data_IF_167382524046
#
_entry.id   IF_167382524046
#
_cell.length_a   1.000
_cell.length_b   1.000
_cell.length_c   1.000
_cell.angle_alpha   90.00
_cell.angle_beta   90.00
_cell.angle_gamma   90.00
#
_symmetry.space_group_name_H-M   'P 1'
#
loop_
_entity.id
_entity.type
_entity.pdbx_description
1 polymer ?
#
# COMPACT_ATOMS: atom_id res chain seq x y z
N UNK A 1 32.95 41.15 5.63
CA UNK A 1 31.63 40.61 6.46
C UNK A 1 30.60 40.98 6.34
N UNK A 2 29.96 39.70 5.66
CA UNK A 2 28.62 39.64 4.62
C UNK A 2 28.14 37.84 4.63
N UNK A 3 28.24 37.53 6.02
CA UNK A 3 27.49 36.53 5.85
C UNK A 3 26.37 36.61 7.33
N UNK A 4 25.89 36.95 8.20
CA UNK A 4 25.62 37.01 9.09
C UNK A 4 24.05 36.89 9.26
N UNK A 5 23.70 37.78 7.99
CA UNK A 5 21.66 38.10 7.81
C UNK A 5 21.14 37.00 6.90
N UNK A 6 22.02 36.12 6.26
CA UNK A 6 20.99 35.48 5.61
C UNK A 6 20.79 33.81 6.43
N UNK A 7 21.04 33.54 7.47
CA UNK A 7 20.97 32.65 8.42
C UNK A 7 19.74 32.79 9.46
N UNK A 8 19.14 33.88 9.81
CA UNK A 8 18.78 34.83 10.47
C UNK A 8 16.52 34.45 9.81
N UNK A 9 16.70 34.37 8.55
CA UNK A 9 15.30 34.50 7.47
C UNK A 9 14.57 33.05 7.73
N UNK A 10 16.15 32.06 7.30
CA UNK A 10 15.60 30.31 7.44
C UNK A 10 15.65 30.28 8.80
N UNK A 11 15.85 30.26 9.58
CA UNK A 11 15.73 30.03 11.07
C UNK A 11 14.01 30.29 11.58
N UNK A 12 13.87 31.45 11.59
CA UNK A 12 12.33 31.96 11.55
C UNK A 12 11.17 31.01 10.99
N UNK A 13 11.55 30.56 9.68
CA UNK A 13 10.67 30.13 8.24
C UNK A 13 10.68 28.63 9.16
N UNK A 14 11.94 28.32 9.39
CA UNK A 14 12.43 26.88 9.51
C UNK A 14 11.22 26.41 11.27
N UNK A 15 10.91 27.44 11.82
CA UNK A 15 10.65 27.12 13.50
C UNK A 15 8.85 27.59 13.26
N UNK A 16 8.60 28.25 12.48
CA UNK A 16 7.12 28.06 11.64
C UNK A 16 6.55 26.88 11.29
N UNK A 17 7.46 25.99 10.65
CA UNK A 17 7.48 24.95 9.96
C UNK A 17 7.00 23.66 11.27
N UNK A 18 7.80 23.83 11.87
CA UNK A 18 7.66 22.70 13.09
C UNK A 18 6.56 23.02 14.03
N UNK A 19 6.36 24.80 14.00
CA UNK A 19 4.94 24.86 14.79
C UNK A 19 3.78 24.54 13.94
N UNK A 20 3.72 24.59 13.06
CA UNK A 20 2.79 23.90 12.07
C UNK A 20 2.48 22.68 11.99
N UNK A 21 3.84 21.66 11.80
CA UNK A 21 3.71 20.21 11.68
C UNK A 21 3.23 20.02 13.24
N UNK A 22 3.32 20.84 14.20
CA UNK A 22 2.46 20.07 15.63
C UNK A 22 1.08 20.60 16.00
N UNK A 23 0.93 21.87 14.94
CA UNK A 23 -0.87 21.92 15.22
C UNK A 23 -1.65 20.79 14.45
N UNK A 24 -1.07 21.11 12.90
CA UNK A 24 -1.80 19.59 12.06
C UNK A 24 -1.19 18.42 12.67
N UNK A 25 -0.50 17.91 13.00
CA UNK A 25 -0.51 16.72 13.76
C UNK A 25 -1.48 16.36 14.48
N UNK A 26 -1.54 17.33 15.75
CA UNK A 26 -2.45 17.74 16.64
C UNK A 26 -3.95 17.52 16.22
N UNK A 27 -4.48 17.99 15.37
CA UNK A 27 -5.68 18.12 14.55
C UNK A 27 -5.81 16.91 14.06
N UNK A 28 -5.05 15.92 13.33
CA UNK A 28 -5.24 14.51 12.70
C UNK A 28 -4.94 13.46 13.36
N UNK A 29 -5.05 13.71 15.20
CA UNK A 29 -4.47 13.05 15.85
C UNK A 29 -5.99 12.98 16.50
N UNK A 30 -6.68 14.36 16.99
CA UNK A 30 -7.63 14.73 17.23
C UNK A 30 -8.96 14.18 16.31
N UNK A 31 -8.81 13.27 15.02
CA UNK A 31 -9.26 13.12 13.91
C UNK A 31 -9.59 11.60 14.10
N UNK A 32 -9.25 11.04 15.44
CA UNK A 32 -8.90 9.67 15.49
C UNK A 32 -8.78 8.48 14.11
N UNK A 33 -8.25 8.67 13.56
CA UNK A 33 -7.44 8.43 11.84
C UNK A 33 -7.42 7.18 12.52
N UNK A 34 -7.77 5.99 11.64
CA UNK A 34 -7.36 4.42 11.92
C UNK A 34 -6.11 4.16 12.01
N UNK A 35 -5.75 4.60 11.51
CA UNK A 35 -4.27 4.10 11.44
C UNK A 35 -3.05 5.27 11.20
N UNK A 36 -1.82 4.90 12.28
CA UNK A 36 -0.75 6.24 12.55
C UNK A 36 -0.07 6.34 10.60
N UNK A 37 -0.54 5.42 10.17
CA UNK A 37 0.22 5.40 8.60
C UNK A 37 -0.99 6.23 8.00
N UNK A 38 -1.63 6.39 7.65
CA UNK A 38 -2.70 7.73 7.11
C UNK A 38 -2.40 9.20 7.97
N UNK A 39 -2.63 8.82 9.17
CA UNK A 39 -1.68 10.40 9.41
C UNK A 39 -0.35 10.78 8.82
N UNK A 40 0.68 9.87 9.06
CA UNK A 40 1.98 9.83 8.58
C UNK A 40 2.02 10.23 7.21
N UNK A 41 1.10 9.82 6.52
CA UNK A 41 0.63 10.32 4.86
C UNK A 41 0.11 11.77 4.91
N UNK A 42 -0.35 12.43 5.65
CA UNK A 42 -1.14 13.62 5.34
C UNK A 42 0.01 14.72 5.71
N UNK A 43 0.94 14.23 6.93
CA UNK A 43 2.01 15.31 7.58
C UNK A 43 2.85 15.04 6.47
N UNK A 44 3.40 14.50 5.71
CA UNK A 44 4.47 13.88 4.57
C UNK A 44 5.12 15.38 3.69
N UNK A 45 3.82 16.10 3.43
CA UNK A 45 4.73 17.48 3.08
C UNK A 45 5.20 18.28 3.91
N UNK A 46 4.63 18.14 4.94
CA UNK A 46 5.46 19.23 5.71
C UNK A 46 6.41 18.58 6.61
N UNK A 47 6.78 17.56 6.36
CA UNK A 47 7.96 16.37 7.43
C UNK A 47 8.73 16.92 6.18
N UNK A 48 8.62 16.47 4.76
CA UNK A 48 10.06 16.72 3.74
C UNK A 48 10.34 18.04 3.85
N UNK A 49 9.26 18.92 4.20
CA UNK A 49 9.39 20.86 4.20
C UNK A 49 10.84 21.16 5.74
N UNK A 50 10.00 20.57 6.16
CA UNK A 50 10.97 20.51 7.94
C UNK A 50 12.49 19.77 7.46
N UNK A 51 12.25 18.63 6.72
CA UNK A 51 13.55 18.17 6.49
C UNK A 51 14.68 19.29 5.45
N UNK A 52 14.01 19.47 4.58
CA UNK A 52 14.57 20.18 3.23
C UNK A 52 15.08 21.28 4.02
N UNK A 53 14.20 22.41 5.00
CA UNK A 53 15.05 23.44 5.72
C UNK A 53 16.17 22.77 6.75
N UNK A 54 16.24 21.70 7.01
CA UNK A 54 17.39 21.56 7.95
C UNK A 54 17.08 21.11 9.14
N UNK A 55 15.85 20.48 9.07
CA UNK A 55 15.55 20.00 10.76
C UNK A 55 15.66 18.38 10.88
N UNK A 56 16.68 17.75 11.65
CA UNK A 56 16.76 16.12 11.89
C UNK A 56 15.55 15.66 11.89
N UNK A 57 15.24 14.10 11.28
CA UNK A 57 13.97 13.56 11.36
C UNK A 57 14.09 12.70 12.63
N UNK A 58 14.64 13.39 14.15
CA UNK A 58 14.64 12.83 15.06
C UNK A 58 13.70 13.99 15.77
N UNK A 59 14.51 15.23 15.73
CA UNK A 59 13.69 16.44 16.05
C UNK A 59 12.46 16.55 15.60
N UNK A 60 12.02 15.82 14.06
CA UNK A 60 10.19 15.88 13.36
C UNK A 60 9.79 15.30 14.31
N UNK A 61 10.23 13.97 14.40
CA UNK A 61 9.52 12.74 15.28
C UNK A 61 9.40 13.03 16.92
N UNK A 62 10.52 14.14 17.61
CA UNK A 62 10.00 14.19 18.79
C UNK A 62 8.47 15.15 18.94
N UNK A 63 8.45 16.33 18.00
CA UNK A 63 7.48 17.47 17.73
C UNK A 63 6.25 16.65 17.62
N UNK A 64 6.70 15.08 16.53
CA UNK A 64 5.30 14.71 16.02
C UNK A 64 4.77 13.71 17.63
N UNK A 65 5.58 13.46 18.41
CA UNK A 65 4.97 12.71 19.49
C UNK A 65 4.56 13.85 20.41
N UNK A 66 5.48 15.38 20.67
CA UNK A 66 4.75 16.13 21.36
C UNK A 66 3.59 16.15 20.81
N UNK A 67 3.14 16.24 20.36
CA UNK A 67 1.37 16.40 19.14
C UNK A 67 0.83 15.62 19.43
N UNK A 68 1.29 14.17 20.25
CA UNK A 68 0.22 13.54 20.78
C UNK A 68 0.11 12.36 19.43
N UNK A 69 1.27 12.02 18.89
CA UNK A 69 1.43 11.29 17.82
C UNK A 69 2.10 10.03 18.35
N UNK A 70 1.29 8.72 19.24
CA UNK A 70 2.02 7.80 19.55
C UNK A 70 3.00 6.79 18.60
N UNK A 71 3.65 7.35 18.17
CA UNK A 71 4.34 6.25 16.88
C UNK A 71 6.00 6.49 17.43
N UNK A 72 6.11 5.00 17.33
CA UNK A 72 7.47 4.24 18.12
C UNK A 72 8.77 5.05 16.60
N UNK A 73 9.52 4.93 16.98
CA UNK A 73 10.93 5.71 16.18
C UNK A 73 10.96 4.60 14.92
N UNK A 74 11.17 3.26 15.14
CA UNK A 74 10.77 2.27 13.79
C UNK A 74 10.10 2.38 13.21
N UNK A 75 8.51 3.09 13.88
CA UNK A 75 7.49 3.05 13.20
C UNK A 75 7.42 4.29 12.15
N UNK A 76 7.97 5.05 12.65
CA UNK A 76 8.21 6.31 12.12
C UNK A 76 9.04 6.28 10.55
N UNK A 77 10.10 5.58 10.96
CA UNK A 77 10.68 4.95 9.78
C UNK A 77 10.63 4.80 8.52
N UNK A 78 9.57 3.69 8.74
CA UNK A 78 8.90 2.20 8.48
C UNK A 78 8.15 3.17 7.59
N UNK A 79 7.23 3.51 7.85
CA UNK A 79 6.15 4.69 7.31
C UNK A 79 6.75 5.41 6.10
N UNK A 80 8.04 6.04 6.46
CA UNK A 80 8.51 7.13 5.35
C UNK A 80 9.30 5.79 4.51
N UNK A 81 9.93 4.67 5.00
CA UNK A 81 10.42 4.11 3.22
C UNK A 81 9.27 3.35 2.95
N UNK A 82 7.97 3.16 3.37
CA UNK A 82 7.01 2.61 2.42
C UNK A 82 6.45 3.80 1.67
N UNK A 83 6.47 5.26 2.27
CA UNK A 83 5.97 6.47 1.24
C UNK A 83 6.63 6.66 0.62
N UNK A 84 8.76 6.49 0.29
CA UNK A 84 9.16 6.64 -0.74
C UNK A 84 9.15 5.66 -1.91
N UNK A 85 8.84 4.56 -1.43
CA UNK A 85 8.67 2.85 -2.24
C UNK A 85 7.27 3.39 -3.12
N UNK A 86 6.28 3.54 -2.42
CA UNK A 86 5.32 4.13 -3.48
C UNK A 86 5.23 5.31 -4.31
N UNK A 87 6.04 6.14 -3.82
CA UNK A 87 6.72 7.68 -5.35
C UNK A 87 6.89 6.86 -6.29
N UNK A 88 7.86 5.83 -5.96
CA UNK A 88 8.53 5.65 -7.07
C UNK A 88 8.07 4.49 -8.18
N UNK A 89 6.57 3.74 -6.90
CA UNK A 89 6.26 3.05 -7.95
C UNK A 89 5.17 4.03 -8.23
N UNK A 90 4.46 4.97 -8.14
CA UNK A 90 3.51 5.95 -8.96
C UNK A 90 4.09 6.44 -10.13
N UNK A 91 5.44 7.23 -9.87
CA UNK A 91 6.21 7.72 -10.63
C UNK A 91 6.29 7.04 -12.28
N UNK A 92 6.70 5.47 -12.14
CA UNK A 92 6.68 3.90 -12.81
C UNK A 92 5.14 3.35 -13.77
N UNK A 93 4.42 3.82 -12.55
CA UNK A 93 2.76 3.70 -13.37
C UNK A 93 2.32 4.55 -14.10
N UNK A 94 3.00 6.03 -13.99
CA UNK A 94 2.51 6.90 -15.15
C UNK A 94 3.47 6.55 -16.13
N UNK A 95 4.51 5.96 -16.39
CA UNK A 95 5.47 5.75 -17.49
C UNK A 95 4.78 4.57 -18.42
N UNK A 96 3.97 3.36 -17.71
CA UNK A 96 3.55 2.01 -18.06
C UNK A 96 2.02 2.48 -18.46
N UNK A 97 1.44 3.61 -18.22
CA UNK A 97 0.22 4.43 -18.37
C UNK A 97 0.20 4.87 -19.53
N UNK A 98 1.14 5.34 -20.10
CA UNK A 98 1.13 6.09 -21.63
C UNK A 98 1.11 5.18 -23.08
N UNK A 99 1.14 3.79 -22.93
CA UNK A 99 1.31 2.93 -24.14
C UNK A 99 -0.65 2.39 -24.16
N UNK A 100 -1.39 3.19 -23.81
CA UNK A 100 -2.67 2.36 -24.40
C UNK A 100 -3.72 3.56 -24.82
N UNK A 101 -3.76 3.44 -26.33
CA UNK A 101 -5.26 3.98 -26.59
C UNK A 101 -6.58 4.32 -26.22
N UNK A 102 -6.78 5.70 -26.02
CA UNK A 102 -8.39 5.41 -25.40
C UNK A 102 -9.15 5.00 -26.78
N UNK A 103 -10.05 3.88 -26.35
CA UNK A 103 -11.28 3.43 -26.54
C UNK A 103 -12.43 3.66 -25.77
N UNK A 104 -13.17 4.36 -26.26
CA UNK A 104 -15.07 4.22 -25.61
C UNK A 104 -15.15 3.70 -24.57
N UNK A 105 -15.52 5.24 -23.84
CA UNK A 105 -16.73 4.91 -22.54
C UNK A 105 -18.27 5.81 -23.39
N UNK A 106 -18.85 4.58 -24.04
CA UNK A 106 -20.28 4.71 -24.27
C UNK A 106 -20.53 4.24 -23.07
N UNK A 107 -21.88 5.15 -22.01
CA UNK A 107 -23.09 5.17 -21.22
C UNK A 107 -23.91 3.97 -21.49
N UNK A 108 -24.71 4.19 -20.58
CA UNK A 108 -25.82 3.80 -20.02
C UNK A 108 -26.29 2.16 -19.70
N UNK A 109 -26.55 2.21 -18.51
CA UNK A 109 -27.42 1.64 -17.60
C UNK A 109 -27.87 -0.08 -17.92
N UNK A 110 -28.05 -0.70 -16.80
CA UNK A 110 -28.94 -2.26 -16.41
C UNK A 110 -28.87 -3.67 -16.47
N UNK A 111 -28.65 -3.67 -15.70
CA UNK A 111 -29.31 -5.15 -15.00
C UNK A 111 -28.67 -6.59 -16.03
N UNK A 112 -28.62 -7.38 -14.75
CA UNK A 112 -28.33 -9.00 -15.50
C UNK A 112 -27.83 -10.08 -14.17
N UNK A 113 -28.89 -9.77 -12.81
CA UNK A 113 -28.79 -11.20 -12.05
C UNK A 113 -29.04 -12.21 -12.52
N UNK A 114 -27.85 -13.30 -12.74
CA UNK A 114 -28.01 -14.66 -12.62
C UNK A 114 -26.81 -15.51 -12.93
N UNK A 115 -26.09 -15.71 -11.48
CA UNK A 115 -24.97 -16.90 -11.51
C UNK A 115 -25.92 -18.13 -10.73
N UNK A 116 -26.71 -19.07 -11.74
CA UNK A 116 -26.89 -20.09 -11.25
C UNK A 116 -26.28 -21.24 -10.56
N UNK A 117 -26.66 -21.04 -9.57
CA UNK A 117 -26.66 -21.93 -8.17
C UNK A 117 -26.66 -23.64 -8.32
N UNK A 118 -26.18 -23.92 -8.87
CA UNK A 118 -25.80 -25.90 -9.06
C UNK A 118 -25.84 -26.31 -7.35
N UNK A 119 -26.61 -27.11 -7.42
CA UNK A 119 -26.44 -28.17 -5.79
C UNK A 119 -25.73 -29.03 -5.63
N UNK A 120 -24.36 -28.95 -4.67
CA UNK A 120 -23.59 -29.94 -4.73
C UNK A 120 -24.24 -30.68 -3.23
N UNK A 121 -25.00 -31.69 -3.20
CA UNK A 121 -25.13 -33.15 -2.44
C UNK A 121 -24.11 -33.14 -1.45
N UNK A 122 -24.32 -33.11 -0.15
CA UNK A 122 -22.96 -33.53 1.01
C UNK A 122 -23.54 -34.54 1.57
N UNK A 123 -21.75 -35.54 1.35
CA UNK A 123 -22.03 -36.67 1.13
C UNK A 123 -22.16 -36.83 3.64
N UNK A 124 -23.28 -38.08 3.75
CA UNK A 124 -23.40 -38.56 5.09
C UNK A 124 -22.15 -38.35 6.26
N UNK A 125 -21.95 -38.27 7.09
CA UNK A 125 -21.17 -38.87 8.16
C UNK A 125 -21.09 -40.24 8.70
N UNK A 126 -19.35 -40.04 9.03
CA UNK A 126 -18.87 -40.71 9.40
C UNK A 126 -17.98 -39.92 10.86
N UNK A 127 -17.97 -40.29 12.17
CA UNK A 127 -17.13 -40.27 13.07
C UNK A 127 -15.84 -40.37 13.19
N UNK A 128 -15.05 -39.00 13.62
CA UNK A 128 -13.86 -39.51 14.99
C UNK A 128 -13.12 -37.96 15.19
N UNK A 129 -12.86 -38.30 16.30
CA UNK A 129 -12.07 -36.70 17.56
C UNK A 129 -11.85 -35.84 16.18
N UNK A 130 -12.48 -34.62 16.67
CA UNK A 130 -12.10 -33.35 16.47
C UNK A 130 -10.98 -33.18 17.49
N UNK A 131 -10.12 -32.81 17.63
CA UNK A 131 -8.93 -32.30 18.32
C UNK A 131 -8.91 -30.95 18.62
N UNK A 132 -9.64 -30.26 19.48
CA UNK A 132 -9.91 -28.95 19.70
C UNK A 132 -8.35 -28.32 19.55
N UNK A 133 -8.35 -27.67 18.52
CA UNK A 133 -7.18 -26.69 18.21
C UNK A 133 -6.33 -26.12 19.41
N UNK A 134 -5.04 -26.04 19.47
CA UNK A 134 -4.67 -25.45 21.21
C UNK A 134 -4.68 -24.24 20.65
N UNK A 135 -5.13 -23.24 20.96
CA UNK A 135 -5.02 -21.86 21.20
C UNK A 135 -4.23 -21.37 19.86
N UNK A 136 -4.71 -21.01 18.64
CA UNK A 136 -4.17 -20.49 17.83
C UNK A 136 -3.10 -19.19 18.15
N UNK A 137 -1.27 -19.52 18.24
CA UNK A 137 -0.92 -18.29 18.11
C UNK A 137 -0.29 -17.56 16.91
N UNK A 138 -0.88 -16.47 17.20
CA UNK A 138 -0.77 -15.43 15.29
C UNK A 138 0.17 -15.34 14.66
N UNK A 139 1.38 -16.59 14.75
CA UNK A 139 2.38 -17.08 14.31
C UNK A 139 1.98 -17.65 12.94
N UNK A 140 1.48 -19.25 13.71
CA UNK A 140 0.82 -20.00 12.64
C UNK A 140 -0.63 -19.45 11.46
N UNK A 141 -1.18 -18.45 11.76
CA UNK A 141 -1.59 -17.54 11.01
C UNK A 141 -1.05 -17.04 9.84
N UNK A 142 0.27 -16.55 9.93
CA UNK A 142 1.23 -15.63 9.27
C UNK A 142 2.18 -16.87 8.26
N UNK A 143 1.77 -17.89 8.38
CA UNK A 143 2.73 -19.34 7.95
C UNK A 143 1.84 -19.40 7.14
N UNK A 144 0.37 -19.77 7.14
CA UNK A 144 -0.70 -20.40 6.39
C UNK A 144 -1.04 -19.52 5.37
N UNK A 145 -0.50 -17.75 5.82
CA UNK A 145 -0.62 -16.50 4.64
C UNK A 145 0.64 -16.74 3.32
N UNK A 146 2.34 -17.28 4.11
CA UNK A 146 3.34 -16.92 3.47
C UNK A 146 3.09 -18.85 2.66
N UNK A 147 2.16 -19.83 3.09
CA UNK A 147 2.27 -20.78 1.97
C UNK A 147 1.10 -20.66 0.87
N UNK A 148 0.32 -20.24 1.70
CA UNK A 148 -1.30 -19.55 0.34
C UNK A 148 -0.36 -18.67 -0.48
N UNK A 149 -0.11 -17.61 -0.22
CA UNK A 149 0.76 -16.63 -1.41
C UNK A 149 1.86 -17.87 -2.38
N UNK A 150 2.91 -18.69 -1.81
CA UNK A 150 3.68 -19.19 -2.51
C UNK A 150 2.83 -20.11 -3.56
N UNK A 151 1.74 -21.08 -2.85
CA UNK A 151 0.85 -22.22 -4.00
C UNK A 151 0.50 -21.05 -4.76
N UNK A 152 -0.37 -19.94 -4.51
CA UNK A 152 -1.05 -19.17 -5.47
C UNK A 152 0.15 -18.52 -6.76
N UNK A 153 0.84 -18.31 -6.46
CA UNK A 153 2.64 -17.92 -7.30
C UNK A 153 2.71 -19.06 -8.34
N UNK A 154 2.71 -20.16 -7.98
CA UNK A 154 3.05 -21.04 -8.76
C UNK A 154 2.13 -21.73 -9.84
N UNK A 155 1.00 -21.42 -9.60
CA UNK A 155 -0.45 -21.33 -10.53
C UNK A 155 -0.42 -20.28 -11.37
N UNK A 156 -0.03 -19.27 -10.71
CA UNK A 156 0.15 -18.20 -12.16
C UNK A 156 1.30 -18.43 -12.83
N UNK A 157 2.43 -18.87 -12.26
CA UNK A 157 3.90 -18.80 -13.35
C UNK A 157 3.18 -20.06 -14.32
N UNK A 158 2.16 -20.79 -13.97
CA UNK A 158 1.76 -22.46 -14.42
C UNK A 158 1.19 -21.83 -15.81
N UNK A 159 0.38 -20.81 -15.62
CA UNK A 159 -0.61 -20.29 -16.31
C UNK A 159 -0.04 -19.17 -17.37
N UNK A 160 0.83 -18.60 -17.31
CA UNK A 160 1.31 -17.63 -17.57
C UNK A 160 1.85 -18.45 -18.96
N UNK A 161 3.08 -19.46 -18.62
CA UNK A 161 3.68 -20.45 -19.44
C UNK A 161 2.82 -20.88 -20.88
N UNK A 162 1.53 -21.39 -20.09
CA UNK A 162 0.45 -21.91 -20.82
C UNK A 162 0.33 -21.04 -22.00
N UNK A 163 -0.37 -20.10 -21.31
CA UNK A 163 -0.82 -18.46 -22.19
C UNK A 163 0.01 -18.69 -23.43
N UNK A 164 1.38 -18.44 -23.33
CA UNK A 164 2.86 -18.05 -23.87
C UNK A 164 3.05 -19.31 -24.93
N UNK A 165 2.85 -20.58 -24.24
CA UNK A 165 2.78 -21.79 -25.46
C UNK A 165 1.59 -21.13 -26.50
N UNK A 166 0.41 -21.24 -26.36
CA UNK A 166 -0.55 -20.87 -26.68
C UNK A 166 -0.91 -20.21 -28.00
N UNK A 167 0.13 -18.69 -27.20
CA UNK A 167 0.37 -17.89 -28.14
C UNK A 167 1.12 -18.26 -29.50
N UNK A 168 2.17 -19.12 -28.97
CA UNK A 168 3.69 -19.17 -29.69
C UNK A 168 2.84 -20.46 -31.31
N UNK A 169 2.03 -20.76 -30.60
CA UNK A 169 1.28 -21.93 -31.92
C UNK A 169 1.54 -21.35 -33.13
N UNK A 170 1.97 -21.48 -34.47
CA UNK A 170 1.98 -21.14 -35.63
C UNK A 170 0.42 -21.86 -36.10
N UNK A 171 -1.20 -20.86 -35.98
CA UNK A 171 -1.99 -21.25 -36.89
C UNK A 171 -1.27 -21.76 -37.81
N UNK A 172 -1.18 -23.43 -38.19
CA UNK A 172 -0.96 -23.56 -39.35
C UNK A 172 -2.70 -23.56 -40.42
N UNK A 173 -3.54 -22.76 -41.31
CA UNK A 173 -4.21 -22.79 -41.89
C UNK A 173 -4.60 -24.08 -42.61
N UNK A 174 -5.45 -24.93 -41.73
CA UNK A 174 -6.20 -26.02 -43.17
C UNK A 174 -6.67 -26.03 -43.68
N UNK A 175 -6.33 -26.22 -44.94
CA UNK A 175 -6.87 -25.63 -46.08
C UNK A 175 -7.38 -27.16 -46.35
N UNK A 176 -8.64 -27.57 -46.21
CA UNK A 176 -10.12 -28.34 -46.62
C UNK A 176 -9.89 -28.08 -48.23
N UNK A 177 -10.21 -29.56 -48.58
CA UNK A 177 -10.46 -29.35 -50.14
C UNK A 177 -11.24 -28.82 -50.94
#
# INVERSE_FOLDING_TARGET
MYSLTKQKGKNMAGMDVMARLRVEASAWVAQELRSTSAVMGHLRPLIQEAHGIGHSHQAIHGALQAAGLRASWNTYRSCLMRMKQADTKSKMATVASAARPPGRSETADEIGLAAAAAPITPPPHAHADRPVPPSASGTHVRDALLQAREVASRDYAQVARDLRRRSSRPSTPKHLP
#
